data_IF_687924844622
#
_entry.id   IF_687924844622
#
_cell.length_a   1.000
_cell.length_b   1.000
_cell.length_c   1.000
_cell.angle_alpha   90.00
_cell.angle_beta   90.00
_cell.angle_gamma   90.00
#
_symmetry.space_group_name_H-M   'P 1'
#
loop_
_entity.id
_entity.type
_entity.pdbx_description
1 polymer ?
#
# COMPACT_ATOMS: atom_id res chain seq x y z
N UNK A 1 56.47 44.56 50.28
CA UNK A 1 55.18 44.28 50.31
C UNK A 1 54.50 44.15 48.66
N UNK A 2 55.01 42.75 48.28
CA UNK A 2 54.70 42.79 46.79
C UNK A 2 53.64 41.62 46.84
N UNK A 3 52.45 41.69 45.82
CA UNK A 3 51.41 41.03 45.43
C UNK A 3 51.91 39.81 44.16
N UNK A 4 51.50 38.71 45.06
CA UNK A 4 51.76 37.42 43.77
C UNK A 4 50.94 36.69 43.14
N UNK A 5 51.13 37.02 41.97
CA UNK A 5 49.45 36.66 41.02
C UNK A 5 49.96 35.00 41.24
N UNK A 6 48.87 34.65 41.09
CA UNK A 6 48.51 32.34 40.69
C UNK A 6 48.43 32.24 39.60
N UNK A 7 48.91 32.11 38.67
CA UNK A 7 48.84 31.30 37.37
C UNK A 7 48.05 30.23 38.03
N UNK A 8 46.84 29.52 37.98
CA UNK A 8 46.30 28.48 38.08
C UNK A 8 46.25 27.57 36.65
N UNK A 9 47.94 27.17 36.13
CA UNK A 9 47.20 25.89 35.27
C UNK A 9 46.49 24.67 35.35
N UNK A 10 45.49 24.94 34.70
CA UNK A 10 44.34 23.96 34.37
C UNK A 10 45.11 22.39 33.70
N UNK A 11 45.21 21.73 34.71
CA UNK A 11 45.56 20.45 34.20
C UNK A 11 44.74 19.56 33.65
N UNK A 12 44.51 19.19 32.54
CA UNK A 12 43.90 18.24 31.25
C UNK A 12 43.56 16.95 32.32
N UNK A 13 42.28 16.71 33.18
CA UNK A 13 41.86 15.27 33.43
C UNK A 13 42.22 14.60 32.79
N UNK A 14 42.76 13.31 33.76
CA UNK A 14 43.21 12.25 32.80
C UNK A 14 41.98 11.19 32.30
N UNK A 15 42.81 10.91 30.75
CA UNK A 15 41.95 9.41 30.06
C UNK A 15 42.10 8.39 31.40
N UNK A 16 40.99 7.96 31.92
CA UNK A 16 40.48 6.77 32.59
C UNK A 16 39.81 6.07 31.54
N UNK A 17 40.55 5.09 30.64
CA UNK A 17 40.66 4.11 30.95
C UNK A 17 39.08 3.17 30.24
N UNK A 18 38.36 3.74 29.32
CA UNK A 18 36.88 3.38 28.95
C UNK A 18 37.04 3.95 27.97
N UNK A 19 38.20 3.72 26.77
CA UNK A 19 37.51 3.93 25.52
C UNK A 19 36.90 2.23 24.59
N UNK A 20 36.20 2.23 24.59
CA UNK A 20 36.05 0.92 23.78
C UNK A 20 35.54 1.29 22.79
N UNK A 21 35.62 0.97 21.96
CA UNK A 21 35.75 1.18 20.36
C UNK A 21 33.51 0.91 20.21
N UNK A 22 33.05 2.07 19.87
CA UNK A 22 31.73 1.68 19.54
C UNK A 22 31.61 0.90 17.86
N UNK A 23 30.49 -0.11 18.05
CA UNK A 23 30.22 -0.56 17.03
C UNK A 23 28.55 -0.06 17.16
N UNK A 24 28.34 0.44 15.95
CA UNK A 24 27.52 0.67 14.95
C UNK A 24 26.81 -0.02 14.57
N UNK A 25 25.52 -1.11 14.23
CA UNK A 25 25.00 -2.38 13.12
C UNK A 25 23.87 -1.74 13.07
N UNK A 26 23.49 -2.28 11.65
CA UNK A 26 22.29 -2.06 11.14
C UNK A 26 22.18 -2.96 9.83
N UNK A 27 20.63 -2.80 9.17
CA UNK A 27 20.33 -3.27 7.92
C UNK A 27 19.94 -2.46 7.08
N UNK A 28 20.27 -2.50 5.95
CA UNK A 28 19.30 -2.09 4.53
C UNK A 28 18.44 -2.60 3.76
N UNK A 29 17.20 -2.48 4.10
CA UNK A 29 16.16 -3.13 3.71
C UNK A 29 15.10 -2.37 2.87
N UNK A 30 14.85 -2.66 2.05
CA UNK A 30 13.48 -2.54 1.41
C UNK A 30 12.29 -3.63 1.02
N UNK A 31 11.83 -3.84 0.11
CA UNK A 31 11.39 -5.41 0.09
C UNK A 31 11.94 -6.77 0.77
N UNK A 32 13.28 -6.75 0.25
CA UNK A 32 14.32 -7.64 0.68
C UNK A 32 15.44 -6.83 1.18
N UNK A 33 16.60 -7.51 1.65
CA UNK A 33 17.74 -6.98 2.06
C UNK A 33 18.15 -6.68 0.72
N UNK A 34 19.14 -5.15 1.21
CA UNK A 34 19.64 -4.22 0.38
C UNK A 34 21.17 -4.93 0.28
N UNK A 35 21.71 -5.80 -0.45
CA UNK A 35 22.68 -6.26 -0.96
C UNK A 35 24.07 -5.09 -1.88
N UNK A 36 25.13 -5.02 -1.18
CA UNK A 36 26.14 -4.26 -1.70
C UNK A 36 26.30 -2.84 -1.74
N UNK A 37 24.99 -2.45 -0.74
CA UNK A 37 25.04 -1.05 -0.60
C UNK A 37 25.89 -0.39 0.13
N UNK A 38 26.32 0.96 -0.42
CA UNK A 38 27.61 1.98 0.33
C UNK A 38 27.32 2.58 1.15
N UNK A 39 27.39 2.11 2.55
CA UNK A 39 27.15 2.44 3.72
C UNK A 39 27.86 4.13 4.17
N UNK A 40 27.26 4.43 4.53
CA UNK A 40 27.74 6.23 5.16
C UNK A 40 27.25 7.01 6.30
N UNK A 41 28.11 6.97 7.54
CA UNK A 41 27.22 7.32 8.50
C UNK A 41 27.99 8.43 9.34
N UNK A 42 27.35 9.41 9.59
CA UNK A 42 28.09 10.69 9.96
C UNK A 42 27.20 11.22 11.15
N UNK A 43 27.79 12.05 12.02
CA UNK A 43 27.29 13.23 13.00
C UNK A 43 26.11 14.14 12.81
N UNK A 44 24.87 13.67 13.35
CA UNK A 44 23.78 14.72 13.73
C UNK A 44 24.63 16.46 14.00
N UNK A 45 25.39 16.17 14.42
CA UNK A 45 25.96 17.53 15.23
C UNK A 45 27.09 18.53 14.25
N UNK A 46 27.73 17.87 13.71
CA UNK A 46 29.10 18.49 12.56
C UNK A 46 29.13 17.65 11.75
N UNK A 47 28.06 16.48 11.11
CA UNK A 47 28.35 16.33 9.61
C UNK A 47 29.59 15.12 9.56
N UNK A 48 30.48 15.53 10.47
CA UNK A 48 31.68 14.50 10.31
C UNK A 48 31.28 12.49 10.00
N UNK A 49 32.11 12.40 9.23
CA UNK A 49 31.63 11.00 8.44
C UNK A 49 32.79 9.80 9.38
N UNK A 50 32.03 9.18 10.22
CA UNK A 50 32.42 8.43 11.54
C UNK A 50 32.65 6.96 9.95
N UNK A 51 32.39 6.64 9.15
CA UNK A 51 32.51 5.61 8.55
C UNK A 51 31.88 5.70 7.13
N UNK A 52 32.77 5.37 5.96
CA UNK A 52 32.20 5.55 4.28
C UNK A 52 32.15 4.75 3.34
N UNK A 53 31.39 4.46 2.69
CA UNK A 53 31.63 3.49 1.73
C UNK A 53 31.77 1.96 2.63
N UNK A 54 30.98 1.88 3.43
CA UNK A 54 31.24 0.20 3.96
C UNK A 54 30.25 -0.49 3.84
N UNK A 55 30.53 -1.36 2.56
CA UNK A 55 29.44 -2.42 1.51
C UNK A 55 28.35 -3.42 2.55
N UNK A 56 27.13 -3.50 2.16
CA UNK A 56 26.52 -4.38 3.41
C UNK A 56 26.48 -5.52 2.90
N UNK A 57 26.19 -6.92 3.43
CA UNK A 57 26.58 -8.18 3.45
C UNK A 57 25.18 -8.36 2.62
N UNK A 58 25.01 -9.80 2.36
CA UNK A 58 23.90 -10.41 1.59
C UNK A 58 23.06 -10.43 2.28
N UNK A 59 22.86 -10.41 3.58
CA UNK A 59 21.63 -10.10 3.94
C UNK A 59 21.11 -8.74 4.75
N UNK A 60 21.50 -7.41 3.59
CA UNK A 60 22.09 -6.05 4.24
C UNK A 60 22.76 -5.80 5.04
N UNK A 61 23.28 -6.47 5.95
CA UNK A 61 23.88 -6.08 7.17
C UNK A 61 25.15 -5.04 6.90
N UNK A 62 25.14 -4.14 7.88
CA UNK A 62 26.76 -3.54 7.73
C UNK A 62 27.10 -3.37 9.59
N UNK A 63 28.00 -3.15 9.40
CA UNK A 63 29.09 -2.85 10.80
C UNK A 63 30.19 -1.76 10.61
N UNK A 64 29.89 -0.42 11.19
CA UNK A 64 30.27 0.77 10.92
C UNK A 64 31.07 1.00 12.59
N UNK A 65 32.78 0.92 12.98
CA UNK A 65 33.42 1.26 13.96
C UNK A 65 32.93 3.01 14.13
N UNK A 66 32.88 3.30 15.41
CA UNK A 66 32.22 4.24 16.11
C UNK A 66 33.15 4.82 16.85
N UNK A 67 34.33 5.74 16.74
CA UNK A 67 35.48 6.23 17.75
C UNK A 67 34.82 7.13 18.82
N UNK A 68 35.67 6.57 20.05
CA UNK A 68 35.21 7.18 21.63
C UNK A 68 35.32 8.15 21.83
N UNK A 69 34.16 9.23 22.34
CA UNK A 69 33.87 10.46 22.35
C UNK A 69 32.88 11.08 21.60
N UNK A 70 31.86 10.46 21.30
CA UNK A 70 30.79 11.38 20.29
C UNK A 70 29.44 11.25 21.17
N UNK A 71 28.42 11.95 20.23
CA UNK A 71 27.33 12.81 21.11
C UNK A 71 26.22 11.53 21.06
N UNK A 72 26.73 10.28 20.29
CA UNK A 72 25.42 9.47 20.12
C UNK A 72 24.34 9.68 19.20
N UNK A 73 24.74 10.41 18.09
CA UNK A 73 23.44 11.14 17.67
C UNK A 73 23.96 11.03 16.27
N UNK A 74 23.16 10.25 15.23
CA UNK A 74 24.08 9.85 13.85
C UNK A 74 22.61 9.60 13.03
N UNK A 75 22.91 9.59 11.97
CA UNK A 75 22.13 9.25 10.69
C UNK A 75 23.36 8.74 9.36
N UNK A 76 22.73 8.02 9.13
CA UNK A 76 22.95 6.57 8.36
C UNK A 76 21.73 6.90 6.50
N UNK A 77 23.13 6.73 5.80
CA UNK A 77 22.91 6.66 4.26
C UNK A 77 23.46 5.74 3.54
N UNK A 78 22.82 5.05 2.78
CA UNK A 78 22.47 3.83 2.32
C UNK A 78 22.25 4.13 0.63
N UNK A 79 23.74 3.64 -0.44
CA UNK A 79 23.61 3.90 -1.64
C UNK A 79 24.16 2.91 -2.52
N UNK A 80 22.92 2.84 -3.53
CA UNK A 80 23.18 1.32 -4.37
C UNK A 80 22.96 -0.31 -3.95
N UNK A 81 23.21 -0.64 -4.63
CA UNK A 81 23.15 -2.01 -4.02
C UNK A 81 22.09 -2.97 -5.18
N UNK A 82 22.18 -4.42 -4.58
CA UNK A 82 20.84 -4.95 -5.07
C UNK A 82 19.61 -4.46 -4.52
N UNK A 83 18.53 -4.18 -5.41
CA UNK A 83 17.17 -3.63 -5.11
C UNK A 83 17.59 -2.38 -4.55
N UNK A 84 18.41 -0.96 -4.27
CA UNK A 84 18.96 0.09 -4.51
C UNK A 84 19.17 0.62 -5.65
N UNK A 85 18.65 1.32 -6.77
CA UNK A 85 19.32 1.45 -7.88
C UNK A 85 20.31 2.34 -7.85
N UNK A 86 21.29 2.50 -8.92
CA UNK A 86 22.77 3.55 -8.28
C UNK A 86 21.84 5.03 -8.85
N UNK A 87 22.84 5.54 -7.53
CA UNK A 87 22.32 7.63 -7.12
C UNK A 87 20.84 6.81 -6.45
N UNK A 88 20.26 6.08 -5.64
CA UNK A 88 19.13 6.38 -4.95
C UNK A 88 19.59 6.12 -3.80
N UNK A 89 19.14 6.83 -2.59
CA UNK A 89 19.66 6.66 -1.12
C UNK A 89 18.53 6.34 -0.01
N UNK A 90 19.07 5.36 0.26
CA UNK A 90 17.83 5.48 1.83
C UNK A 90 18.50 5.89 2.82
N UNK A 91 17.81 6.51 3.60
CA UNK A 91 18.24 7.35 5.33
C UNK A 91 17.42 6.67 6.63
N UNK A 92 18.15 6.73 7.54
CA UNK A 92 18.18 6.38 8.70
C UNK A 92 18.45 7.16 9.90
N UNK A 93 18.18 7.47 10.92
CA UNK A 93 18.80 8.11 12.30
C UNK A 93 19.01 7.33 13.35
N UNK A 94 19.98 7.70 14.26
CA UNK A 94 19.88 6.85 16.16
C UNK A 94 20.13 8.11 16.20
N UNK A 95 19.63 7.74 17.55
CA UNK A 95 19.17 8.98 18.58
C UNK A 95 19.33 8.49 19.81
N UNK A 96 20.65 9.51 20.61
CA UNK A 96 20.67 9.25 22.09
C UNK A 96 21.69 7.86 22.49
N UNK A 97 22.32 7.68 21.76
CA UNK A 97 22.92 6.21 22.00
C UNK A 97 24.12 6.65 23.09
N UNK A 98 23.98 5.81 24.25
CA UNK A 98 24.76 6.10 25.35
C UNK A 98 25.80 5.16 25.39
N UNK A 99 26.85 5.59 25.75
CA UNK A 99 28.60 5.07 25.85
C UNK A 99 28.25 3.54 26.40
N UNK A 100 29.04 2.59 25.46
CA UNK A 100 29.09 1.05 25.76
C UNK A 100 28.08 0.34 25.39
N UNK A 101 26.72 1.22 24.46
CA UNK A 101 25.39 0.87 24.05
C UNK A 101 25.74 0.44 22.49
N UNK A 102 25.70 -0.88 22.45
CA UNK A 102 24.93 -1.54 20.96
C UNK A 102 23.81 -1.13 20.24
N UNK A 103 23.63 -0.78 19.90
CA UNK A 103 22.10 -0.39 18.92
C UNK A 103 22.23 -1.21 17.36
N UNK A 104 21.59 -1.81 16.72
CA UNK A 104 20.82 -2.21 15.70
C UNK A 104 20.35 -1.13 14.93
N UNK A 105 20.06 -0.35 13.56
CA UNK A 105 19.51 -0.16 12.89
C UNK A 105 18.62 -0.10 11.93
N UNK A 106 17.43 0.22 11.33
CA UNK A 106 17.11 -0.39 10.27
C UNK A 106 17.22 0.85 9.07
N UNK A 107 17.53 0.87 7.83
CA UNK A 107 17.47 1.69 6.77
C UNK A 107 16.92 0.98 6.28
N UNK A 108 15.43 2.06 6.07
CA UNK A 108 14.18 1.55 4.96
C UNK A 108 13.69 2.49 4.58
N UNK A 109 12.33 2.84 3.48
CA UNK A 109 12.00 3.47 3.34
C UNK A 109 10.94 4.11 4.18
N UNK A 110 10.53 3.85 5.65
CA UNK A 110 9.92 4.46 6.12
C UNK A 110 10.64 5.38 6.85
N UNK A 111 12.16 5.14 7.78
CA UNK A 111 13.08 5.47 8.46
C UNK A 111 13.35 6.68 7.05
N UNK A 112 13.63 6.37 5.55
CA UNK A 112 14.04 7.52 5.35
C UNK A 112 12.45 9.01 5.24
N UNK A 113 11.38 8.36 5.15
CA UNK A 113 10.67 9.67 5.19
C UNK A 113 10.73 10.22 6.73
N UNK A 114 10.90 9.73 7.19
CA UNK A 114 11.10 10.20 8.82
C UNK A 114 12.58 11.42 8.46
N UNK A 115 13.61 10.98 8.30
CA UNK A 115 14.98 11.94 8.01
C UNK A 115 14.09 12.46 6.55
N UNK A 116 13.34 12.65 5.82
CA UNK A 116 12.90 13.29 4.95
C UNK A 116 12.38 14.63 5.64
N UNK A 117 11.34 14.31 6.61
CA UNK A 117 10.03 15.33 7.45
C UNK A 117 11.37 16.01 8.40
N UNK A 118 12.24 15.33 8.97
CA UNK A 118 13.34 15.92 9.61
C UNK A 118 14.83 17.31 9.40
N UNK A 119 14.40 16.91 7.75
CA UNK A 119 14.99 17.44 6.96
C UNK A 119 14.47 18.63 6.57
N UNK A 120 12.97 18.47 6.12
CA UNK A 120 12.20 19.63 5.69
C UNK A 120 11.84 20.75 6.93
N UNK A 121 11.60 20.02 8.15
CA UNK A 121 11.46 20.85 8.92
C UNK A 121 12.44 21.75 9.55
N UNK A 122 13.53 21.19 9.96
CA UNK A 122 14.74 22.07 10.01
C UNK A 122 14.78 22.58 8.94
N UNK A 123 14.84 22.95 7.24
CA UNK A 123 15.33 23.62 6.86
C UNK A 123 13.76 25.41 6.78
N UNK A 124 12.90 24.44 6.97
CA UNK A 124 11.83 25.75 7.56
C UNK A 124 11.72 26.47 8.70
N UNK A 125 13.00 25.75 9.79
CA UNK A 125 13.16 26.69 10.68
C UNK A 125 11.93 25.59 11.68
N UNK A 126 11.44 25.17 11.73
CA UNK A 126 10.70 24.53 12.85
C UNK A 126 10.83 23.89 13.90
N UNK A 127 12.14 23.29 13.52
CA UNK A 127 13.16 23.07 14.91
C UNK A 127 14.37 23.66 15.11
N UNK A 128 14.79 24.08 16.56
CA UNK A 128 16.38 25.01 16.54
C UNK A 128 17.55 24.47 16.04
N UNK A 129 17.84 22.63 15.93
CA UNK A 129 18.76 22.23 15.33
C UNK A 129 18.57 20.72 14.86
N UNK A 130 19.45 20.08 13.97
CA UNK A 130 19.24 18.77 13.60
C UNK A 130 18.39 17.55 14.17
N UNK A 131 19.58 17.77 15.86
CA UNK A 131 18.91 16.74 16.80
C UNK A 131 17.24 16.92 17.27
N UNK A 132 16.92 18.13 17.65
CA UNK A 132 15.72 18.25 17.86
C UNK A 132 14.47 18.06 16.32
N UNK A 133 14.97 18.09 15.33
CA UNK A 133 14.08 17.67 14.07
C UNK A 133 14.11 16.71 13.88
N UNK A 134 15.06 15.65 14.24
CA UNK A 134 14.89 13.92 13.96
C UNK A 134 14.20 13.28 15.12
N UNK A 135 14.11 13.78 16.68
CA UNK A 135 13.84 13.34 17.61
C UNK A 135 11.60 13.77 17.05
N UNK A 136 11.67 15.22 16.89
CA UNK A 136 10.45 15.39 16.50
C UNK A 136 9.63 14.38 15.31
N UNK A 137 10.24 14.22 14.47
CA UNK A 137 10.77 13.52 12.93
C UNK A 137 10.05 11.73 13.86
N UNK A 138 10.15 11.64 14.18
CA UNK A 138 10.46 9.71 15.14
C UNK A 138 9.16 9.84 15.64
N UNK A 139 8.94 11.10 16.98
CA UNK A 139 8.09 11.65 17.89
C UNK A 139 6.48 11.23 17.00
N UNK A 140 6.67 12.19 15.87
CA UNK A 140 5.72 12.26 14.51
C UNK A 140 5.30 10.70 14.38
N UNK A 141 5.88 10.25 13.87
CA UNK A 141 6.33 8.47 13.37
C UNK A 141 5.77 7.58 14.17
N UNK A 142 6.30 7.33 15.49
CA UNK A 142 5.87 6.49 16.52
C UNK A 142 4.35 7.10 16.98
N UNK A 143 4.18 8.45 17.14
CA UNK A 143 2.77 8.71 17.32
C UNK A 143 1.68 7.81 16.21
N UNK A 144 1.89 7.77 14.75
CA UNK A 144 1.48 7.81 13.72
C UNK A 144 1.35 6.27 13.67
N UNK A 145 2.37 5.59 13.37
CA UNK A 145 2.46 4.28 13.14
C UNK A 145 2.63 3.05 14.17
N UNK A 146 2.19 4.07 14.97
CA UNK A 146 2.87 3.25 16.92
C UNK A 146 3.89 2.08 16.66
N UNK A 147 5.19 2.23 16.03
CA UNK A 147 6.45 2.13 15.75
C UNK A 147 7.23 3.32 15.39
N UNK A 148 8.35 3.36 16.20
CA UNK A 148 9.87 3.86 16.09
C UNK A 148 10.55 3.28 14.94
N UNK A 149 10.22 4.44 13.54
CA UNK A 149 10.97 3.85 12.37
C UNK A 149 12.69 3.99 12.34
N UNK A 150 13.41 4.12 13.33
CA UNK A 150 14.50 4.14 13.70
C UNK A 150 15.49 2.94 14.20
N UNK A 151 14.06 2.27 15.17
CA UNK A 151 14.47 1.51 16.35
C UNK A 151 13.53 -0.11 16.00
N UNK A 152 12.78 0.17 14.92
CA UNK A 152 12.33 -1.49 14.60
C UNK A 152 13.36 -2.23 14.03
N UNK A 153 12.93 -3.38 14.56
CA UNK A 153 13.71 -4.31 13.33
C UNK A 153 12.59 -4.59 12.25
N UNK A 154 13.38 -5.30 11.26
CA UNK A 154 12.90 -5.96 10.29
C UNK A 154 12.64 -7.21 10.61
N UNK A 155 11.22 -7.84 10.31
CA UNK A 155 10.91 -9.18 10.16
C UNK A 155 10.60 -10.05 9.61
N UNK A 156 11.55 -11.40 9.75
CA UNK A 156 10.65 -12.46 8.13
C UNK A 156 9.03 -12.37 8.05
N UNK A 157 8.59 -12.36 7.35
CA UNK A 157 7.07 -12.35 7.04
C UNK A 157 7.11 -13.67 6.48
N UNK A 158 7.71 -14.71 6.28
CA UNK A 158 7.34 -15.72 5.79
C UNK A 158 7.23 -17.18 6.83
N UNK A 159 7.34 -16.22 8.13
CA UNK A 159 7.45 -17.42 9.72
C UNK A 159 6.05 -16.88 10.41
N UNK A 160 5.19 -17.14 11.19
CA UNK A 160 4.42 -16.77 12.05
C UNK A 160 4.95 -15.77 12.82
N UNK A 161 4.03 -14.79 12.90
CA UNK A 161 4.51 -13.42 14.27
C UNK A 161 3.35 -12.72 14.65
N UNK A 162 4.04 -12.51 15.76
CA UNK A 162 2.72 -11.18 16.33
C UNK A 162 3.18 -10.03 15.49
N UNK A 163 1.76 -9.19 15.94
CA UNK A 163 1.71 -7.75 15.59
C UNK A 163 2.71 -6.88 16.21
N UNK A 164 3.94 -7.43 16.38
CA UNK A 164 4.76 -5.92 17.28
C UNK A 164 5.47 -5.14 16.02
N UNK A 165 6.19 -4.05 16.76
CA UNK A 165 7.18 -2.93 16.09
C UNK A 165 7.69 -3.41 14.73
N UNK A 166 8.73 -4.63 15.01
CA UNK A 166 9.15 -5.42 13.43
C UNK A 166 8.22 -5.50 12.52
N UNK A 167 7.45 -6.24 13.08
CA UNK A 167 6.18 -6.51 11.98
C UNK A 167 5.10 -5.41 11.34
N UNK A 168 5.15 -4.70 12.19
CA UNK A 168 4.37 -3.40 11.71
C UNK A 168 5.19 -2.71 10.73
N UNK A 169 6.60 -2.45 10.68
CA UNK A 169 7.85 -1.36 10.14
C UNK A 169 7.18 -2.51 8.60
N UNK A 170 7.51 -3.85 9.15
CA UNK A 170 8.13 -4.56 7.73
C UNK A 170 6.82 -4.78 7.00
N UNK A 171 5.42 -5.01 7.16
CA UNK A 171 4.58 -4.74 6.76
C UNK A 171 4.13 -3.37 6.32
N UNK A 172 4.76 -1.94 6.87
CA UNK A 172 4.41 -0.66 6.41
C UNK A 172 5.63 -0.94 4.84
N UNK A 173 6.63 -1.23 5.10
CA UNK A 173 7.45 -1.61 3.67
C UNK A 173 7.12 -2.18 2.84
N UNK A 174 6.31 -3.47 2.76
CA UNK A 174 5.59 -3.72 1.50
C UNK A 174 4.36 -3.52 1.65
N UNK A 175 3.93 -2.87 2.10
CA UNK A 175 2.82 -1.66 1.81
C UNK A 175 2.81 -0.85 1.04
N UNK A 176 3.87 -0.27 1.24
CA UNK A 176 4.63 0.80 0.07
C UNK A 176 4.41 0.26 -0.78
N UNK A 177 5.20 -0.74 -1.12
CA UNK A 177 5.14 -1.55 -2.52
C UNK A 177 4.20 -2.12 -3.16
N UNK A 178 3.66 -2.65 -2.66
CA UNK A 178 2.23 -3.10 -2.95
C UNK A 178 1.06 -1.63 -3.27
N UNK A 179 1.23 -0.78 -2.74
CA UNK A 179 0.79 0.65 -2.99
C UNK A 179 1.17 0.78 -4.55
N UNK A 180 2.47 1.17 -5.15
CA UNK A 180 2.98 1.28 -6.11
C UNK A 180 3.06 0.04 -7.34
N UNK A 181 2.50 -0.93 -6.58
CA UNK A 181 1.79 -2.15 -7.57
C UNK A 181 0.55 -1.74 -7.70
N UNK A 182 -0.06 -1.60 -6.76
CA UNK A 182 -1.75 -1.36 -7.42
C UNK A 182 -1.97 0.07 -8.12
N UNK A 183 -1.17 0.99 -7.44
CA UNK A 183 -1.34 2.52 -8.51
C UNK A 183 -1.11 1.96 -10.40
N UNK A 184 -0.11 0.85 -10.36
CA UNK A 184 0.62 0.47 -11.67
C UNK A 184 -0.12 -0.38 -11.81
N UNK A 185 -1.10 -1.23 -11.80
CA UNK A 185 -2.30 -1.94 -11.85
C UNK A 185 -3.70 -1.19 -12.81
N UNK A 186 -4.02 -0.07 -11.99
CA UNK A 186 -4.70 0.57 -12.27
C UNK A 186 -4.60 1.81 -13.40
N UNK A 187 -3.37 1.83 -13.38
CA UNK A 187 -3.16 2.92 -14.88
C UNK A 187 -2.78 1.96 -16.07
N UNK A 188 -3.17 0.31 -15.66
CA UNK A 188 -3.19 -0.21 -16.70
C UNK A 188 -1.39 -0.31 -17.26
N UNK A 189 -0.42 0.02 -16.62
CA UNK A 189 1.20 -0.59 -17.09
C UNK A 189 1.11 -1.63 -16.38
N UNK A 190 2.22 -2.28 -16.90
CA UNK A 190 3.36 -3.35 -16.37
C UNK A 190 3.56 -3.39 -15.16
N UNK A 191 3.30 -4.21 -14.09
CA UNK A 191 3.65 -4.76 -13.10
C UNK A 191 5.30 -4.54 -12.87
N UNK A 192 5.04 -3.71 -11.61
CA UNK A 192 7.00 -3.39 -11.77
C UNK A 192 7.98 -2.07 -12.07
N UNK A 193 6.58 -1.45 -13.46
CA UNK A 193 6.76 0.14 -14.16
C UNK A 193 6.78 1.21 -12.77
N UNK A 194 5.96 1.21 -12.05
CA UNK A 194 5.66 1.88 -11.05
C UNK A 194 6.63 1.31 -9.47
N UNK A 195 7.22 1.67 -8.83
CA UNK A 195 8.47 1.13 -8.07
C UNK A 195 7.77 1.71 -6.44
N UNK A 196 8.03 1.16 -5.40
CA UNK A 196 8.47 2.22 -4.12
C UNK A 196 9.51 2.97 -3.85
N UNK A 197 10.28 3.13 -4.75
CA UNK A 197 11.13 4.08 -4.30
C UNK A 197 10.78 5.05 -5.25
N UNK A 198 9.84 5.14 -6.16
CA UNK A 198 9.75 6.61 -7.09
C UNK A 198 8.39 6.97 -6.18
N UNK A 199 8.02 5.99 -5.58
CA UNK A 199 6.87 6.64 -4.75
C UNK A 199 7.57 7.01 -3.39
N UNK A 200 8.13 6.41 -2.72
CA UNK A 200 9.21 6.99 -2.02
C UNK A 200 9.47 8.94 -2.26
N UNK A 201 10.47 8.67 -3.32
CA UNK A 201 10.78 9.99 -4.13
C UNK A 201 9.81 11.12 -4.28
N UNK A 202 8.59 10.96 -4.61
CA UNK A 202 7.30 11.73 -4.41
C UNK A 202 6.74 11.92 -2.91
N UNK A 203 6.89 11.20 -2.23
CA UNK A 203 6.73 11.31 -0.63
C UNK A 203 7.59 11.92 -0.21
N UNK A 204 8.83 11.76 -0.59
CA UNK A 204 9.91 12.83 -0.01
C UNK A 204 9.82 14.47 -0.74
N UNK A 205 9.41 14.28 -1.96
CA UNK A 205 9.46 16.13 -2.55
C UNK A 205 8.29 16.33 -1.63
N UNK A 206 7.14 15.80 -1.36
CA UNK A 206 5.65 16.39 -0.58
C UNK A 206 6.34 16.93 0.86
N UNK A 207 6.97 16.36 1.23
CA UNK A 207 7.20 16.68 2.65
C UNK A 207 8.18 18.05 2.54
N UNK A 208 9.12 18.08 1.00
CA UNK A 208 10.05 19.06 1.45
C UNK A 208 9.03 20.46 0.49
N UNK A 209 8.09 20.08 0.48
CA UNK A 209 7.13 21.58 0.02
C UNK A 209 6.87 22.39 1.20
N UNK A 210 6.58 23.44 0.79
CA UNK A 210 5.80 24.56 1.96
C UNK A 210 5.09 23.78 2.73
N UNK A 211 4.97 23.80 3.94
CA UNK A 211 3.96 23.13 4.73
C UNK A 211 4.67 22.23 5.49
N UNK A 212 5.49 21.02 5.14
CA UNK A 212 5.95 20.16 5.84
C UNK A 212 5.30 19.31 5.97
N UNK A 213 4.50 18.76 5.59
CA UNK A 213 3.31 17.83 5.46
C UNK A 213 3.34 16.74 4.54
N UNK A 214 2.78 15.61 4.48
CA UNK A 214 2.35 14.50 3.07
C UNK A 214 1.11 14.47 3.00
N UNK A 215 0.98 15.86 2.14
CA UNK A 215 -0.45 16.93 1.76
C UNK A 215 -0.53 16.60 0.23
N UNK A 216 0.64 16.00 -0.15
CA UNK A 216 0.57 15.84 -1.73
C UNK A 216 0.67 17.38 -2.49
N UNK A 217 1.28 18.23 -2.07
CA UNK A 217 1.04 19.91 -2.34
C UNK A 217 -0.07 20.16 -2.83
N UNK A 218 -0.99 20.36 -1.94
CA UNK A 218 -2.49 20.32 -2.35
C UNK A 218 -2.89 19.46 -3.51
N UNK A 219 -2.50 18.50 -3.91
CA UNK A 219 -2.99 17.34 -4.59
C UNK A 219 -2.28 17.10 -6.05
N UNK A 220 -1.12 17.87 -6.40
CA UNK A 220 -0.29 17.95 -8.02
C UNK A 220 0.37 16.55 -7.99
N UNK A 221 0.70 15.88 -6.42
CA UNK A 221 1.77 14.68 -6.92
C UNK A 221 1.29 13.66 -7.59
N UNK A 222 1.96 13.18 -8.72
CA UNK A 222 1.41 11.65 -9.36
C UNK A 222 2.13 10.75 -9.52
N UNK A 223 2.07 9.64 -9.25
CA UNK A 223 2.65 8.40 -10.01
C UNK A 223 2.57 7.71 -10.94
N UNK A 224 3.33 7.90 -12.25
CA UNK A 224 3.29 7.45 -13.08
C UNK A 224 2.57 8.85 -13.83
N UNK A 225 1.72 8.50 -14.88
CA UNK A 225 1.19 8.78 -15.66
C UNK A 225 -0.40 9.55 -15.04
N UNK A 226 -0.80 8.94 -14.25
CA UNK A 226 -2.03 9.28 -13.57
C UNK A 226 -2.96 9.85 -13.93
N UNK A 227 -3.64 9.34 -14.92
CA UNK A 227 -5.17 9.75 -15.72
C UNK A 227 -6.38 10.46 -14.36
N UNK A 228 -6.87 11.12 -14.90
CA UNK A 228 -7.84 12.07 -13.65
C UNK A 228 -8.79 10.41 -13.57
N UNK A 229 -9.31 10.52 -12.39
CA UNK A 229 -10.62 9.54 -11.94
C UNK A 229 -9.66 8.39 -11.87
N UNK A 230 -7.95 8.07 -11.51
CA UNK A 230 -7.45 7.74 -11.15
C UNK A 230 -6.78 7.98 -9.60
N UNK A 231 -6.98 6.95 -8.37
CA UNK A 231 -7.27 7.52 -6.81
C UNK A 231 -5.76 7.20 -6.30
N UNK A 232 -4.77 5.91 -7.24
CA UNK A 232 -3.65 5.12 -6.03
C UNK A 232 -3.00 5.75 -6.37
N UNK A 233 -3.01 6.54 -7.60
CA UNK A 233 -1.53 6.97 -7.77
C UNK A 233 -1.26 8.54 -7.47
N UNK A 234 -2.12 9.31 -7.20
CA UNK A 234 -1.84 10.72 -6.41
C UNK A 234 -1.66 10.39 -5.08
N UNK A 235 -0.45 11.21 -4.88
CA UNK A 235 -0.15 11.49 -3.70
C UNK A 235 -0.65 12.63 -2.60
N UNK A 236 -1.00 12.46 -1.79
CA UNK A 236 -1.36 12.84 -0.98
C UNK A 236 -1.43 12.41 0.69
N UNK A 237 -2.33 13.36 1.26
CA UNK A 237 -2.82 12.58 3.06
C UNK A 237 -2.91 11.47 3.30
N UNK A 238 -3.96 10.86 2.03
CA UNK A 238 -4.55 9.52 2.02
C UNK A 238 -3.29 8.37 1.87
N UNK A 239 -2.17 8.56 0.84
CA UNK A 239 -1.49 7.49 0.52
C UNK A 239 -0.89 6.87 1.36
N UNK A 240 -0.06 7.81 2.56
CA UNK A 240 0.51 7.10 4.06
C UNK A 240 -0.70 6.69 4.89
N UNK A 241 -2.14 6.97 4.69
CA UNK A 241 -3.21 6.91 5.73
C UNK A 241 -3.98 5.64 5.03
N UNK A 242 -5.08 6.03 5.11
CA UNK A 242 -6.11 5.16 3.84
C UNK A 242 -5.10 4.06 2.96
N UNK A 243 -4.66 4.92 1.96
CA UNK A 243 -4.56 3.64 0.93
C UNK A 243 -2.96 2.84 1.49
N UNK A 244 -1.78 3.56 1.79
CA UNK A 244 -0.69 2.44 2.64
C UNK A 244 -1.89 1.70 3.34
N UNK A 245 -2.72 1.57 4.33
CA UNK A 245 -3.22 0.24 5.19
C UNK A 245 -4.25 -0.13 4.10
N UNK A 246 -4.89 0.01 2.99
CA UNK A 246 -5.35 -1.11 1.94
C UNK A 246 -4.42 -2.03 1.62
N UNK A 247 -3.29 -1.01 1.15
CA UNK A 247 -1.89 -1.89 0.52
C UNK A 247 -1.43 -2.84 1.39
N UNK A 248 -1.28 -3.02 2.61
CA UNK A 248 -0.98 -3.15 3.69
C UNK A 248 -2.34 -4.83 4.10
N UNK A 249 -3.13 -4.62 4.00
CA UNK A 249 -4.45 -5.45 3.51
C UNK A 249 -4.46 -6.41 2.37
N UNK A 250 -4.07 -5.75 1.12
CA UNK A 250 -3.86 -6.29 -0.06
C UNK A 250 -2.53 -7.54 0.13
N UNK A 251 -1.79 -6.56 0.14
CA UNK A 251 -0.18 -7.44 1.09
C UNK A 251 -0.43 -9.05 1.92
N UNK A 252 -1.62 -8.52 2.82
CA UNK A 252 -1.85 -9.69 3.98
C UNK A 252 -1.94 -10.79 3.39
N UNK A 253 -2.90 -10.45 2.54
CA UNK A 253 -3.70 -11.89 1.42
C UNK A 253 -2.68 -12.80 0.47
N UNK A 254 -1.54 -11.86 0.30
CA UNK A 254 -0.88 -12.45 -0.53
C UNK A 254 0.10 -13.49 0.06
N UNK A 255 0.35 -14.83 -1.22
CA UNK A 255 1.41 -16.22 -0.68
C UNK A 255 2.14 -15.34 0.31
N UNK A 256 3.13 -14.70 -0.05
CA UNK A 256 4.45 -13.66 0.39
C UNK A 256 4.07 -13.72 2.11
N UNK A 257 2.68 -13.38 2.93
CA UNK A 257 2.49 -13.15 3.51
C UNK A 257 2.59 -14.77 4.81
N UNK A 258 3.22 -15.07 5.58
CA UNK A 258 3.56 -15.96 6.12
C UNK A 258 3.44 -15.87 7.57
N UNK A 259 2.86 -14.75 8.06
CA UNK A 259 3.01 -14.96 9.67
C UNK A 259 1.89 -15.29 10.32
N UNK A 260 0.74 -15.37 8.87
CA UNK A 260 -0.44 -15.41 9.91
C UNK A 260 -1.12 -14.50 10.22
N UNK A 261 -1.10 -13.31 10.27
CA UNK A 261 -1.62 -12.06 10.05
C UNK A 261 -2.59 -11.52 9.11
N UNK A 262 -3.87 -11.69 9.38
CA UNK A 262 -4.78 -11.39 8.50
C UNK A 262 -5.71 -10.06 8.79
N UNK A 263 -6.22 -9.75 7.70
CA UNK A 263 -7.65 -8.42 8.38
C UNK A 263 -7.59 -7.91 9.53
N UNK A 264 -8.26 -9.04 10.43
CA UNK A 264 -8.96 -9.11 11.34
C UNK A 264 -7.90 -8.50 12.80
N UNK A 265 -6.74 -9.19 12.90
CA UNK A 265 -5.49 -8.62 13.42
C UNK A 265 -5.04 -7.33 12.95
N UNK A 266 -5.01 -6.92 11.60
CA UNK A 266 -4.31 -5.87 11.30
C UNK A 266 -5.00 -4.46 11.67
N UNK A 267 -6.62 -4.64 11.04
CA UNK A 267 -7.31 -3.70 11.25
C UNK A 267 -7.86 -2.44 12.58
N UNK A 268 -7.53 -2.89 13.57
CA UNK A 268 -7.24 -2.09 15.15
C UNK A 268 -6.48 -1.17 14.75
N UNK A 269 -4.70 -1.79 14.21
CA UNK A 269 -3.73 -0.77 14.03
C UNK A 269 -3.93 0.27 12.81
N UNK A 270 -4.94 -0.42 11.25
CA UNK A 270 -4.78 -0.13 10.45
C UNK A 270 -5.67 1.20 10.32
N UNK A 271 -6.90 1.04 11.31
CA UNK A 271 -8.11 2.15 11.52
C UNK A 271 -7.46 2.99 12.18
N UNK A 272 -6.43 3.08 13.03
CA UNK A 272 -5.63 4.25 13.89
C UNK A 272 -4.52 4.82 13.32
N UNK A 273 -3.68 4.22 12.47
CA UNK A 273 -3.21 4.56 10.76
C UNK A 273 -3.59 5.74 10.31
N UNK A 274 -5.01 5.24 9.36
CA UNK A 274 -6.30 6.07 8.58
C UNK A 274 -6.64 7.35 9.35
N UNK A 275 -7.23 6.30 10.53
CA UNK A 275 -8.01 8.29 11.46
C UNK A 275 -7.12 9.30 12.13
N UNK A 276 -5.73 8.79 12.17
CA UNK A 276 -4.63 10.13 13.06
C UNK A 276 -4.26 10.53 12.47
N UNK A 277 -5.39 11.74 12.06
CA UNK A 277 -5.08 13.26 11.59
C UNK A 277 -4.02 14.08 12.01
N UNK A 278 -2.81 13.62 12.57
CA UNK A 278 -1.88 14.26 13.41
C UNK A 278 -1.38 15.83 12.25
N UNK A 279 -1.72 16.91 12.61
CA UNK A 279 -1.51 18.16 11.50
C UNK A 279 -0.27 18.16 11.38
N UNK A 280 0.79 18.00 12.16
CA UNK A 280 2.35 17.99 11.74
C UNK A 280 2.58 17.12 10.56
N UNK A 281 2.12 15.85 10.75
CA UNK A 281 2.24 14.93 9.30
C UNK A 281 1.27 15.16 8.26
N UNK A 282 -0.01 15.40 7.84
CA UNK A 282 -1.19 15.59 7.10
C UNK A 282 -1.77 16.75 6.92
N UNK A 283 -1.45 17.57 7.59
CA UNK A 283 -2.35 18.98 7.77
C UNK A 283 -3.81 18.87 8.48
N UNK A 284 -4.66 19.53 7.35
CA UNK A 284 -6.30 19.26 8.06
C UNK A 284 -6.87 18.45 6.64
N UNK A 285 -5.99 17.67 6.41
CA UNK A 285 -6.54 16.50 5.63
C UNK A 285 -7.89 15.70 6.11
N UNK A 286 -8.95 15.42 5.27
CA UNK A 286 -9.92 14.29 5.75
C UNK A 286 -9.06 12.88 6.06
N UNK A 287 -10.61 12.21 6.10
CA UNK A 287 -9.77 10.65 6.25
C UNK A 287 -10.33 9.76 5.30
N UNK A 288 -9.66 9.48 4.29
CA UNK A 288 -9.89 8.12 2.89
C UNK A 288 -10.29 6.75 3.24
N UNK A 289 -10.89 6.40 2.30
CA UNK A 289 -11.00 4.90 2.60
C UNK A 289 -9.96 4.30 2.13
N UNK A 290 -10.06 2.72 3.28
CA UNK A 290 -8.63 1.88 2.79
C UNK A 290 -8.79 1.38 1.28
N UNK A 291 -9.41 1.36 0.48
CA UNK A 291 -9.50 1.16 -0.78
C UNK A 291 -10.54 2.12 -1.45
N UNK A 292 -11.05 3.25 -2.43
CA UNK A 292 -10.65 3.58 -2.95
C UNK A 292 -11.55 2.96 -4.34
N UNK A 293 -11.09 2.19 -4.91
CA UNK A 293 -11.28 1.22 -6.34
C UNK A 293 -13.08 0.43 -5.68
N UNK A 294 -13.74 0.28 -6.86
CA UNK A 294 -14.60 -0.58 -6.48
C UNK A 294 -14.10 -2.19 -7.23
N UNK A 295 -14.81 -3.49 -6.98
CA UNK A 295 -14.51 -4.58 -7.54
C UNK A 295 -14.42 -5.28 -9.56
N UNK A 296 -13.76 -5.47 -9.92
CA UNK A 296 -14.07 -5.58 -11.54
C UNK A 296 -14.97 -6.46 -11.44
N UNK A 297 -16.42 -7.22 -12.05
CA UNK A 297 -17.35 -7.99 -12.49
C UNK A 297 -17.04 -8.63 -14.10
N UNK A 298 -16.72 -9.64 -13.57
CA UNK A 298 -17.05 -10.57 -15.31
C UNK A 298 -17.72 -11.46 -15.24
N UNK A 299 -18.44 -11.47 -16.52
CA UNK A 299 -19.08 -12.97 -16.43
C UNK A 299 -18.43 -14.13 -17.94
N UNK A 300 -18.36 -15.09 -17.17
CA UNK A 300 -18.07 -16.52 -18.14
C UNK A 300 -19.20 -17.04 -18.96
N UNK A 301 -20.40 -17.15 -18.22
CA UNK A 301 -21.73 -17.72 -18.58
C UNK A 301 -22.87 -17.19 -18.29
N UNK A 302 -24.11 -16.74 -18.81
CA UNK A 302 -23.71 -17.02 -19.84
C UNK A 302 -22.99 -15.94 -21.12
N UNK A 303 -23.64 -16.16 -22.47
CA UNK A 303 -22.50 -15.57 -23.81
C UNK A 303 -23.56 -14.71 -23.53
N UNK A 304 -23.07 -13.27 -23.98
CA UNK A 304 -24.44 -12.03 -24.54
C UNK A 304 -25.05 -12.28 -26.13
N UNK A 305 -26.16 -11.86 -25.87
CA UNK A 305 -27.21 -12.21 -26.50
C UNK A 305 -27.70 -13.80 -27.05
N UNK A 306 -27.53 -14.72 -25.95
CA UNK A 306 -27.46 -16.00 -26.14
C UNK A 306 -29.18 -16.44 -26.18
N UNK A 307 -29.44 -16.74 -27.11
CA UNK A 307 -30.98 -17.52 -27.02
C UNK A 307 -31.01 -18.61 -26.11
N UNK A 308 -32.06 -18.88 -25.69
CA UNK A 308 -32.72 -19.97 -24.76
C UNK A 308 -34.30 -20.23 -24.84
N UNK A 309 -34.49 -21.53 -25.29
CA UNK A 309 -35.42 -21.86 -25.39
C UNK A 309 -36.73 -22.85 -24.42
N UNK A 310 -37.45 -22.87 -24.87
CA UNK A 310 -38.89 -23.36 -23.84
C UNK A 310 -37.78 -24.52 -23.31
N UNK A 311 -37.79 -25.12 -21.99
CA UNK A 311 -37.03 -26.27 -21.43
C UNK A 311 -35.82 -26.54 -21.34
N UNK A 312 -35.31 -25.25 -21.71
CA UNK A 312 -33.45 -24.81 -21.16
C UNK A 312 -33.52 -24.16 -19.76
N UNK A 313 -32.29 -23.72 -19.43
CA UNK A 313 -31.99 -23.40 -18.17
C UNK A 313 -30.75 -22.16 -18.52
N UNK A 314 -30.16 -21.39 -18.08
CA UNK A 314 -29.63 -20.28 -18.03
C UNK A 314 -28.35 -20.79 -17.02
N UNK A 315 -27.01 -20.94 -17.42
CA UNK A 315 -26.35 -21.49 -16.44
C UNK A 315 -25.58 -20.24 -16.46
N UNK A 316 -25.76 -19.15 -15.13
CA UNK A 316 -24.84 -17.90 -14.58
C UNK A 316 -23.58 -18.40 -14.07
N UNK A 317 -22.29 -17.70 -14.75
CA UNK A 317 -21.17 -17.92 -14.07
C UNK A 317 -20.18 -16.54 -14.29
N UNK A 318 -20.32 -16.15 -13.00
CA UNK A 318 -19.73 -14.79 -12.55
C UNK A 318 -18.74 -14.25 -11.94
N UNK A 319 -17.86 -13.96 -11.97
CA UNK A 319 -16.44 -13.62 -11.01
C UNK A 319 -16.28 -12.32 -10.42
N UNK A 320 -16.12 -11.76 -9.34
CA UNK A 320 -15.77 -10.34 -8.97
C UNK A 320 -14.46 -10.29 -8.79
N UNK A 321 -13.50 -9.30 -9.18
CA UNK A 321 -11.87 -9.64 -8.18
C UNK A 321 -11.56 -8.44 -7.84
N UNK A 322 -10.63 -8.35 -6.33
CA UNK A 322 -10.50 -7.05 -5.79
C UNK A 322 -9.26 -7.00 -5.17
N UNK A 323 -8.39 -6.26 -5.26
CA UNK A 323 -7.13 -6.27 -4.14
C UNK A 323 -7.21 -6.60 -3.13
N UNK A 324 -8.26 -5.72 -2.54
CA UNK A 324 -8.53 -6.03 -1.03
C UNK A 324 -9.25 -7.12 -0.53
N UNK A 325 -10.35 -7.11 -1.76
CA UNK A 325 -11.10 -8.44 -1.74
C UNK A 325 -12.67 -8.42 -1.55
N UNK A 326 -13.46 -9.49 -2.13
CA UNK A 326 -14.56 -8.89 -2.52
C UNK A 326 -15.30 -9.97 -1.34
N UNK A 327 -16.39 -8.61 -0.52
CA UNK A 327 -17.36 -9.08 0.52
C UNK A 327 -18.85 -9.91 0.02
N UNK A 328 -19.12 -9.82 -1.08
CA UNK A 328 -20.53 -10.54 -1.67
C UNK A 328 -20.41 -10.02 -3.38
N UNK A 329 -20.89 -11.12 -4.05
CA UNK A 329 -21.26 -11.36 -5.24
C UNK A 329 -22.96 -11.69 -5.09
N UNK A 330 -23.66 -10.75 -6.26
CA UNK A 330 -25.58 -11.51 -6.08
C UNK A 330 -25.79 -11.10 -7.99
N UNK A 331 -26.58 -12.03 -8.47
CA UNK A 331 -27.32 -11.37 -9.86
C UNK A 331 -28.44 -11.55 -9.41
N UNK A 332 -29.23 -10.50 -10.31
CA UNK A 332 -30.56 -10.12 -10.39
C UNK A 332 -30.58 -10.45 -11.73
N UNK A 333 -31.84 -11.14 -11.27
CA UNK A 333 -32.86 -11.48 -13.17
C UNK A 333 -33.55 -10.70 -13.37
N UNK A 334 -34.05 -9.24 -13.99
CA UNK A 334 -35.04 -8.51 -14.05
C UNK A 334 -35.97 -9.34 -14.99
N UNK A 335 -37.22 -9.40 -13.82
CA UNK A 335 -38.88 -9.91 -14.29
C UNK A 335 -38.69 -11.65 -13.76
N UNK A 336 -37.56 -11.90 -13.29
CA UNK A 336 -37.96 -13.29 -12.04
C UNK A 336 -38.51 -12.60 -10.99
N UNK A 337 -39.74 -13.49 -10.13
CA UNK A 337 -40.38 -13.58 -9.54
C UNK A 337 -39.50 -13.89 -7.71
N UNK A 338 -38.37 -15.08 -8.21
CA UNK A 338 -37.77 -15.43 -7.47
C UNK A 338 -36.55 -15.40 -7.62
N UNK A 339 -35.77 -15.41 -5.67
CA UNK A 339 -34.70 -14.90 -6.00
C UNK A 339 -33.27 -16.02 -7.09
N UNK A 340 -32.72 -15.64 -7.26
CA UNK A 340 -31.79 -16.44 -7.75
C UNK A 340 -30.93 -16.90 -6.59
N UNK A 341 -30.62 -18.81 -6.59
CA UNK A 341 -30.10 -19.22 -5.38
C UNK A 341 -28.70 -19.52 -5.96
N UNK A 342 -27.53 -18.94 -5.52
CA UNK A 342 -26.20 -19.65 -5.49
C UNK A 342 -25.88 -20.24 -4.87
N UNK A 343 -24.99 -20.99 -5.54
CA UNK A 343 -24.81 -22.69 -5.83
C UNK A 343 -22.87 -22.83 -5.36
N UNK A 344 -21.95 -21.00 -5.34
CA UNK A 344 -21.20 -21.31 -5.09
C UNK A 344 -20.49 -20.83 -3.49
N UNK A 345 -19.79 -21.37 -2.59
CA UNK A 345 -19.94 -20.43 -1.20
C UNK A 345 -18.79 -19.35 -1.32
N UNK A 346 -18.05 -19.26 -2.69
CA UNK A 346 -16.78 -18.17 -2.53
C UNK A 346 -17.90 -16.62 -2.56
N UNK A 347 -17.23 -15.94 -1.97
CA UNK A 347 -17.94 -14.67 -2.00
C UNK A 347 -17.52 -13.59 -3.34
N UNK A 348 -16.50 -14.02 -4.11
CA UNK A 348 -15.62 -13.84 -5.22
C UNK A 348 -16.55 -14.55 -6.45
N UNK A 349 -17.29 -15.76 -6.55
CA UNK A 349 -17.95 -16.26 -7.44
C UNK A 349 -19.19 -16.38 -7.17
N UNK A 350 -20.11 -16.26 -8.39
CA UNK A 350 -21.79 -16.50 -7.89
C UNK A 350 -21.69 -17.63 -9.36
N UNK A 351 -22.21 -18.55 -8.87
CA UNK A 351 -22.71 -19.73 -9.76
C UNK A 351 -24.12 -20.11 -9.69
N UNK A 352 -25.04 -20.25 -10.61
CA UNK A 352 -26.47 -20.51 -10.68
C UNK A 352 -26.99 -21.16 -12.21
N UNK A 353 -28.10 -22.08 -12.10
CA UNK A 353 -28.78 -22.44 -12.66
C UNK A 353 -30.52 -21.74 -12.72
N UNK A 354 -30.68 -21.00 -13.43
CA UNK A 354 -31.91 -20.58 -13.63
C UNK A 354 -32.83 -21.45 -14.99
N UNK A 355 -33.91 -22.11 -14.39
CA UNK A 355 -35.05 -22.20 -15.38
C UNK A 355 -36.10 -21.96 -16.12
N UNK A 356 -35.83 -21.69 -17.65
CA UNK A 356 -36.64 -20.36 -18.53
C UNK A 356 -38.08 -20.41 -17.95
N UNK A 357 -38.53 -21.66 -17.47
CA UNK A 357 -39.85 -21.43 -17.15
C UNK A 357 -40.51 -20.84 -16.10
N UNK A 358 -40.84 -19.24 -16.63
CA UNK A 358 -41.45 -18.32 -16.18
C UNK A 358 -41.28 -17.28 -15.86
N UNK A 359 -39.96 -17.34 -16.85
CA UNK A 359 -39.85 -15.88 -17.61
C UNK A 359 -40.41 -15.23 -18.49
N UNK A 360 -40.08 -13.96 -18.44
CA UNK A 360 -40.78 -13.58 -19.81
C UNK A 360 -40.43 -13.59 -20.88
N UNK A 361 -41.46 -13.75 -21.99
CA UNK A 361 -40.54 -13.80 -23.70
C UNK A 361 -39.94 -12.61 -23.79
N UNK A 362 -38.74 -12.62 -25.06
CA UNK A 362 -38.08 -11.68 -25.16
C UNK A 362 -36.60 -11.42 -24.59
N UNK A 363 -36.31 -10.37 -24.77
CA UNK A 363 -34.88 -9.71 -24.24
C UNK A 363 -35.04 -10.10 -22.92
N UNK A 364 -33.95 -10.37 -21.87
CA UNK A 364 -33.84 -10.77 -20.59
C UNK A 364 -32.59 -10.30 -20.18
N UNK A 365 -32.70 -9.28 -18.67
CA UNK A 365 -31.11 -8.92 -18.54
C UNK A 365 -30.79 -9.43 -17.04
N UNK A 366 -29.71 -10.03 -17.19
CA UNK A 366 -29.27 -10.26 -15.77
C UNK A 366 -28.27 -8.94 -15.24
N UNK A 367 -28.07 -8.67 -14.13
CA UNK A 367 -27.43 -7.70 -13.35
C UNK A 367 -26.95 -8.48 -12.25
N UNK A 368 -24.89 -8.72 -12.12
CA UNK A 368 -24.61 -9.15 -11.36
C UNK A 368 -23.81 -7.53 -10.58
N UNK A 369 -23.89 -7.62 -9.29
CA UNK A 369 -23.88 -6.59 -8.13
C UNK A 369 -22.62 -7.55 -7.14
N UNK A 370 -21.35 -7.02 -7.27
CA UNK A 370 -20.47 -6.88 -6.22
C UNK A 370 -20.26 -5.71 -5.42
N UNK A 371 -19.71 -6.19 -4.46
CA UNK A 371 -19.46 -5.55 -3.15
C UNK A 371 -17.78 -6.04 -2.61
N UNK A 372 -16.69 -4.71 -2.51
CA UNK A 372 -15.54 -5.63 -1.98
C UNK A 372 -15.72 -5.38 -0.32
N UNK A 373 -14.68 -5.85 0.33
CA UNK A 373 -14.38 -5.58 2.08
C UNK A 373 -14.73 -4.34 2.83
N UNK A 374 -14.60 -2.99 1.81
CA UNK A 374 -14.68 -1.68 2.16
C UNK A 374 -16.09 -0.66 1.85
N UNK A 375 -17.43 -1.92 0.98
CA UNK A 375 -18.19 -1.48 0.32
C UNK A 375 -18.33 -0.65 -0.50
N UNK A 376 -17.19 -0.42 -1.46
CA UNK A 376 -17.27 -0.40 -3.18
C UNK A 376 -17.93 -0.93 -3.43
N UNK A 377 -19.09 -0.46 -4.41
CA UNK A 377 -19.97 -0.99 -5.46
C UNK A 377 -19.84 -1.37 -6.82
N UNK A 378 -19.38 -2.14 -7.63
CA UNK A 378 -19.83 -2.60 -8.97
C UNK A 378 -20.87 -3.39 -9.69
N UNK A 379 -21.43 -2.95 -10.69
CA UNK A 379 -22.21 -3.69 -11.39
C UNK A 379 -21.84 -3.93 -12.53
N UNK A 380 -22.24 -5.66 -13.45
CA UNK A 380 -22.46 -5.70 -14.84
C UNK A 380 -23.13 -6.36 -15.22
N UNK A 381 -23.85 -5.86 -16.32
CA UNK A 381 -24.97 -6.92 -17.06
C UNK A 381 -25.23 -7.45 -18.15
N UNK A 382 -25.87 -8.79 -18.76
CA UNK A 382 -25.57 -9.43 -19.53
C UNK A 382 -27.12 -9.39 -19.88
N UNK A 383 -26.72 -9.61 -21.77
CA UNK A 383 -28.32 -9.73 -21.97
C UNK A 383 -28.22 -11.23 -22.60
N UNK A 384 -29.42 -11.71 -22.49
CA UNK A 384 -30.19 -13.08 -23.21
C UNK A 384 -31.35 -12.68 -24.07
N UNK A 385 -31.73 -13.82 -24.45
CA UNK A 385 -33.11 -13.68 -24.53
C UNK A 385 -33.54 -15.01 -24.38
N UNK A 386 -35.12 -14.74 -24.14
CA UNK A 386 -35.83 -16.25 -24.12
C UNK A 386 -36.76 -16.11 -24.74
N UNK A 387 -37.06 -17.63 -25.28
CA UNK A 387 -38.15 -18.22 -26.58
C UNK A 387 -38.33 -19.61 -26.12
N UNK A 388 -39.88 -18.85 -25.41
CA UNK A 388 -40.66 -20.43 -25.05
C UNK A 388 -41.09 -20.66 -26.08
N UNK A 389 -41.70 -19.82 -27.31
CA UNK A 389 -42.65 -20.18 -28.32
C UNK A 389 -41.67 -21.81 -28.60
N UNK A 390 -42.63 -22.77 -28.05
CA UNK A 390 -41.94 -24.07 -29.16
C UNK A 390 -42.73 -24.27 -30.30
N UNK A 391 -41.91 -23.66 -31.36
CA UNK A 391 -42.53 -23.76 -32.63
C UNK A 391 -44.12 -23.81 -33.11
N UNK A 392 -44.84 -22.83 -33.13
CA UNK A 392 -46.23 -22.48 -33.60
C UNK A 392 -46.65 -22.97 -34.64
N UNK A 393 -47.61 -23.52 -34.86
CA UNK A 393 -48.14 -23.33 -36.52
C UNK A 393 -49.15 -22.06 -36.54
N UNK A 394 -48.74 -20.80 -37.29
CA UNK A 394 -49.28 -19.92 -37.35
C UNK A 394 -50.71 -20.49 -38.48
N UNK A 395 -51.82 -20.62 -37.64
CA UNK A 395 -52.61 -20.44 -38.46
C UNK A 395 -53.60 -19.62 -38.70
N UNK A 396 -54.13 -19.07 -40.10
CA UNK A 396 -54.68 -17.96 -40.22
C UNK A 396 -55.57 -18.52 -41.09
N UNK A 397 -56.44 -17.46 -41.63
CA UNK A 397 -57.63 -17.29 -43.05
C UNK A 397 -57.53 -16.43 -43.51
N UNK A 398 -57.11 -16.51 -44.73
CA UNK A 398 -56.97 -14.91 -45.75
C UNK A 398 -58.84 -14.60 -45.81
N UNK A 399 -59.12 -14.10 -45.66
CA UNK A 399 -60.49 -13.71 -45.97
C UNK A 399 -60.73 -12.26 -46.75
N UNK A 400 -60.35 -12.73 -48.17
CA UNK A 400 -60.73 -11.94 -49.10
C UNK A 400 -61.26 -12.71 -50.18
N UNK A 401 -61.50 -13.62 -50.40
CA UNK A 401 -61.90 -14.78 -51.19
C UNK A 401 -60.67 -16.06 -51.33
N UNK A 402 -61.28 -17.37 -51.71
CA UNK A 402 -60.01 -18.78 -51.74
C UNK A 402 -59.12 -18.33 -52.58
N UNK A 403 -57.78 -17.91 -52.73
CA UNK A 403 -56.49 -17.84 -53.52
C UNK A 403 -56.29 -19.09 -53.26
N UNK A 404 -55.65 -20.21 -54.14
CA UNK A 404 -55.28 -21.69 -54.56
C UNK A 404 -53.93 -21.55 -54.52
N UNK A 405 -53.05 -22.03 -54.60
CA UNK A 405 -51.50 -22.15 -54.32
C UNK A 405 -50.63 -20.81 -53.82
N UNK A 406 -51.26 -19.79 -53.21
CA UNK A 406 -50.58 -18.33 -52.42
C UNK A 406 -49.77 -18.85 -51.41
N UNK A 407 -48.18 -18.41 -51.59
CA UNK A 407 -47.35 -18.59 -50.65
C UNK A 407 -47.68 -17.55 -49.13
N UNK A 408 -47.78 -17.98 -48.09
CA UNK A 408 -47.75 -17.74 -46.98
C UNK A 408 -46.50 -17.54 -46.49
N UNK A 409 -45.73 -16.27 -46.00
CA UNK A 409 -44.88 -15.79 -45.66
C UNK A 409 -45.00 -15.12 -43.76
N UNK A 410 -44.91 -15.91 -42.76
CA UNK A 410 -44.71 -15.60 -41.70
C UNK A 410 -43.65 -14.69 -40.67
N UNK A 411 -43.55 -13.82 -40.46
CA UNK A 411 -42.65 -12.72 -39.72
C UNK A 411 -42.55 -13.44 -38.00
#
# INVERSE_FOLDING_TARGET
MLLLAACLSLTCGGNDGTSGDRVLRGVVYTTEPVVGASVTVRSLFNDFAYCTGVPTADDGSFVCPILAGDDGNWYVVAEGGAGLPAGTTLRGGVLDVVPLEERTITVSPVSDLAVALADARLAAGKDPDRIAAYHTAVALFDAHWDTDPFDADVKDLSAPSSLDDGAKLTLAIHGLAQLAAQAAVEQGVAAGSLTQLQLLALLRQDVAAPGEVFDGEGGALRLGTCADGLFLCEVGADSLRGYLGGAILAFARTPANGTGLGRDDLLTWLERLRTNAEPQLFGAAAVGPFDPLAPTVSWAAPSEGTTFNAGQSIAIDVSAADANGVASLTVEVVGATATVTDTDPSPERFVAMVPVAGLPEGPLTLTAIARDLDDNPASASRGVVIDQVSGGTISGTVTKGRVAGATVTAY
#
